data_IF_324993407457
#
_entry.id   IF_324993407457
#
_cell.length_a   1.000
_cell.length_b   1.000
_cell.length_c   1.000
_cell.angle_alpha   90.00
_cell.angle_beta   90.00
_cell.angle_gamma   90.00
#
_symmetry.space_group_name_H-M   'P 1'
#
loop_
_entity.id
_entity.type
_entity.pdbx_description
1 polymer ?
#
# COMPACT_ATOMS: atom_id res chain seq x y z
N UNK A 1 13.18 -26.59 -43.33
CA UNK A 1 13.15 -24.90 -43.16
C UNK A 1 12.95 -24.74 -41.52
N UNK A 2 13.52 -23.23 -41.29
CA UNK A 2 13.59 -23.00 -39.78
C UNK A 2 12.35 -22.91 -39.28
N UNK A 3 11.98 -23.57 -38.02
CA UNK A 3 11.08 -23.63 -37.42
C UNK A 3 10.21 -22.09 -36.82
N UNK A 4 11.20 -20.84 -36.87
CA UNK A 4 10.55 -19.80 -36.80
C UNK A 4 9.97 -18.99 -37.78
N UNK A 5 10.14 -19.17 -39.41
CA UNK A 5 9.04 -18.79 -40.21
C UNK A 5 7.76 -19.45 -40.27
N UNK A 6 7.69 -21.04 -39.75
CA UNK A 6 5.96 -21.52 -39.38
C UNK A 6 5.79 -20.81 -38.69
N UNK A 7 6.33 -20.79 -37.03
CA UNK A 7 5.25 -19.85 -36.26
C UNK A 7 4.96 -18.18 -36.13
N UNK A 8 5.78 -17.59 -36.73
CA UNK A 8 5.04 -16.32 -37.59
C UNK A 8 3.83 -16.62 -38.35
N UNK A 9 3.39 -17.52 -39.21
CA UNK A 9 2.49 -17.70 -39.55
C UNK A 9 1.28 -18.06 -38.81
N UNK A 10 1.60 -18.96 -37.94
CA UNK A 10 0.46 -19.21 -36.79
C UNK A 10 0.20 -18.32 -35.93
N UNK A 11 1.46 -17.56 -35.48
CA UNK A 11 1.33 -15.98 -34.93
C UNK A 11 0.11 -14.97 -35.25
N UNK A 12 0.11 -15.10 -36.40
CA UNK A 12 -0.47 -13.98 -37.30
C UNK A 12 -2.09 -14.35 -37.43
N UNK A 13 -2.51 -15.95 -37.71
CA UNK A 13 -3.61 -16.78 -37.86
C UNK A 13 -4.35 -16.25 -36.38
N UNK A 14 -3.71 -16.37 -35.51
CA UNK A 14 -4.09 -16.75 -33.98
C UNK A 14 -3.91 -15.41 -33.14
N UNK A 15 -3.66 -14.43 -33.43
CA UNK A 15 -3.31 -13.02 -32.81
C UNK A 15 -4.56 -12.67 -32.38
N UNK A 16 -5.34 -12.24 -32.98
CA UNK A 16 -6.59 -11.94 -32.48
C UNK A 16 -7.13 -13.19 -31.94
N UNK A 17 -6.68 -14.02 -31.44
CA UNK A 17 -7.69 -15.01 -30.31
C UNK A 17 -7.01 -14.43 -28.89
N UNK A 18 -5.73 -13.58 -28.93
CA UNK A 18 -4.87 -13.06 -27.56
C UNK A 18 -5.90 -12.03 -27.28
N UNK A 19 -5.97 -11.14 -28.53
CA UNK A 19 -6.47 -9.92 -28.51
C UNK A 19 -8.04 -9.89 -27.77
N UNK A 20 -8.50 -10.73 -28.51
CA UNK A 20 -10.39 -11.17 -27.99
C UNK A 20 -10.03 -11.48 -26.63
N UNK A 21 -9.02 -12.28 -25.90
CA UNK A 21 -8.93 -12.36 -24.47
C UNK A 21 -8.73 -11.28 -23.32
N UNK A 22 -7.48 -10.29 -23.86
CA UNK A 22 -7.41 -9.15 -23.54
C UNK A 22 -8.65 -7.96 -23.22
N UNK A 23 -9.66 -7.96 -24.68
CA UNK A 23 -10.49 -7.11 -24.30
C UNK A 23 -11.62 -8.30 -23.23
N UNK A 24 -11.87 -9.26 -23.65
CA UNK A 24 -12.95 -9.77 -23.02
C UNK A 24 -12.95 -10.47 -21.41
N UNK A 25 -11.27 -9.73 -20.79
CA UNK A 25 -11.03 -9.61 -19.77
C UNK A 25 -11.32 -8.47 -18.79
N UNK A 26 -11.05 -7.36 -19.93
CA UNK A 26 -11.04 -5.76 -19.77
C UNK A 26 -9.93 -5.42 -19.24
N UNK A 27 -9.04 -6.30 -19.64
CA UNK A 27 -7.65 -6.44 -18.78
C UNK A 27 -6.43 -4.85 -19.99
N UNK A 28 -6.11 -3.76 -19.13
CA UNK A 28 -5.04 -2.94 -19.52
C UNK A 28 -4.03 -3.12 -19.16
N UNK A 29 -3.61 -3.48 -20.67
CA UNK A 29 -1.59 -4.03 -20.44
C UNK A 29 -1.08 -2.96 -21.19
N UNK A 30 -0.30 -1.88 -20.50
CA UNK A 30 0.36 -0.92 -21.23
C UNK A 30 1.70 -1.09 -21.36
N UNK A 31 2.39 -2.25 -20.71
CA UNK A 31 3.47 -2.87 -20.74
C UNK A 31 3.84 -4.35 -22.02
N UNK A 32 2.58 -4.83 -22.05
CA UNK A 32 1.97 -5.86 -23.40
C UNK A 32 2.80 -7.37 -22.21
N UNK A 33 2.50 -7.09 -21.17
CA UNK A 33 2.73 -8.28 -20.79
C UNK A 33 1.82 -9.68 -20.85
N UNK A 34 0.43 -9.47 -20.48
CA UNK A 34 -0.64 -10.56 -21.34
C UNK A 34 -0.37 -10.65 -22.58
N UNK A 35 -0.02 -10.01 -23.85
CA UNK A 35 0.10 -10.05 -25.11
C UNK A 35 1.24 -10.81 -24.99
N UNK A 36 2.33 -10.86 -24.13
CA UNK A 36 3.65 -11.73 -24.85
C UNK A 36 3.38 -13.35 -24.08
N UNK A 37 2.63 -13.51 -23.11
CA UNK A 37 2.03 -14.22 -22.27
C UNK A 37 1.23 -15.37 -23.08
N UNK A 38 0.25 -14.88 -23.65
CA UNK A 38 -0.32 -15.30 -25.00
C UNK A 38 0.45 -15.71 -26.01
N UNK A 39 1.16 -15.00 -26.48
CA UNK A 39 2.30 -15.35 -27.70
C UNK A 39 3.00 -16.95 -27.28
N UNK A 40 3.74 -16.79 -25.48
CA UNK A 40 4.36 -17.85 -25.27
C UNK A 40 3.55 -19.28 -25.11
N UNK A 41 2.55 -18.57 -24.49
CA UNK A 41 1.00 -19.55 -24.85
C UNK A 41 0.84 -20.77 -25.53
N UNK A 42 0.74 -19.50 -27.12
CA UNK A 42 0.34 -20.07 -28.59
C UNK A 42 1.82 -20.65 -28.74
N UNK A 43 2.89 -20.82 -28.98
CA UNK A 43 4.17 -21.09 -29.11
C UNK A 43 4.24 -22.80 -27.69
N UNK A 44 4.12 -22.48 -27.07
CA UNK A 44 3.90 -23.97 -26.20
C UNK A 44 2.66 -24.84 -26.58
N UNK A 45 1.80 -24.37 -27.03
CA UNK A 45 0.22 -25.01 -27.57
C UNK A 45 1.09 -25.42 -29.07
N UNK A 46 1.61 -25.01 -29.94
CA UNK A 46 2.01 -24.96 -31.28
C UNK A 46 2.95 -26.41 -30.93
N UNK A 47 4.45 -26.17 -30.22
CA UNK A 47 4.85 -27.09 -30.26
C UNK A 47 4.19 -28.57 -29.03
N UNK A 48 3.49 -28.64 -28.42
CA UNK A 48 2.60 -29.87 -28.01
C UNK A 48 1.33 -30.30 -28.57
N UNK A 49 1.13 -29.53 -29.82
CA UNK A 49 -0.06 -30.10 -30.27
C UNK A 49 -0.12 -31.41 -30.84
N UNK A 50 -1.29 -32.19 -30.58
CA UNK A 50 -1.33 -33.69 -31.26
C UNK A 50 -2.98 -33.43 -31.99
N UNK A 51 -2.48 -34.00 -33.32
CA UNK A 51 -3.93 -33.80 -34.07
C UNK A 51 -4.75 -34.74 -34.01
N UNK A 52 -4.52 -35.61 -33.14
CA UNK A 52 -5.20 -37.12 -32.36
C UNK A 52 -5.98 -36.39 -31.96
N UNK A 53 -5.94 -35.10 -30.72
CA UNK A 53 -6.54 -34.84 -30.12
C UNK A 53 -7.80 -33.84 -30.55
N UNK A 54 -8.13 -33.24 -31.14
CA UNK A 54 -8.49 -32.51 -31.67
C UNK A 54 -7.93 -31.18 -32.56
N UNK A 55 -8.94 -30.28 -32.94
CA UNK A 55 -7.73 -29.13 -33.63
C UNK A 55 -7.47 -28.39 -32.86
N UNK A 56 -6.44 -27.75 -33.77
CA UNK A 56 -5.47 -26.62 -32.51
C UNK A 56 -6.15 -25.31 -32.58
N UNK A 57 -6.89 -25.05 -33.20
CA UNK A 57 -7.74 -23.88 -32.73
C UNK A 57 -8.17 -24.23 -31.34
N UNK A 58 -9.10 -25.35 -30.86
CA UNK A 58 -9.95 -24.87 -29.66
C UNK A 58 -8.99 -25.40 -28.49
N UNK A 59 -7.45 -26.52 -28.98
CA UNK A 59 -6.41 -26.78 -28.00
C UNK A 59 -5.68 -25.10 -27.42
N UNK A 60 -5.40 -24.36 -28.62
CA UNK A 60 -4.80 -22.74 -28.10
C UNK A 60 -5.74 -22.50 -27.24
N UNK A 61 -7.06 -22.43 -27.84
CA UNK A 61 -8.10 -21.56 -27.25
C UNK A 61 -7.93 -21.68 -25.59
N UNK A 62 -8.33 -22.72 -25.56
CA UNK A 62 -8.40 -23.67 -24.28
C UNK A 62 -7.16 -22.61 -23.11
N UNK A 63 -5.60 -23.07 -24.02
CA UNK A 63 -4.58 -23.11 -23.46
C UNK A 63 -4.14 -21.56 -22.84
N UNK A 64 -4.47 -20.28 -23.61
CA UNK A 64 -4.66 -19.02 -23.66
C UNK A 64 -5.59 -18.75 -22.42
N UNK A 65 -7.17 -19.31 -22.58
CA UNK A 65 -8.11 -19.08 -21.85
C UNK A 65 -7.35 -19.10 -20.00
N UNK A 66 -6.46 -21.01 -20.12
CA UNK A 66 -6.12 -20.85 -18.77
C UNK A 66 -4.71 -20.04 -18.22
N UNK A 67 -4.03 -19.75 -19.42
CA UNK A 67 -2.94 -19.03 -18.63
C UNK A 67 -3.35 -17.66 -18.29
N UNK A 68 -4.26 -16.96 -19.08
CA UNK A 68 -4.75 -15.59 -18.95
C UNK A 68 -5.22 -15.72 -17.48
N UNK A 69 -6.26 -16.51 -17.14
CA UNK A 69 -6.66 -16.63 -16.01
C UNK A 69 -5.91 -17.04 -14.65
N UNK A 70 -5.11 -17.80 -15.09
CA UNK A 70 -3.76 -17.39 -13.89
C UNK A 70 -3.07 -16.04 -13.91
N UNK A 71 -2.45 -15.65 -14.69
CA UNK A 71 -2.00 -14.01 -14.81
C UNK A 71 -2.99 -13.19 -14.30
N UNK A 72 -4.41 -13.00 -14.08
CA UNK A 72 -5.47 -12.08 -13.66
C UNK A 72 -5.07 -12.70 -11.81
N UNK A 73 -5.25 -13.77 -11.71
CA UNK A 73 -5.06 -14.49 -10.07
C UNK A 73 -4.07 -14.15 -9.26
N UNK A 74 -2.93 -14.43 -9.96
CA UNK A 74 -1.18 -13.91 -9.66
C UNK A 74 -1.48 -12.31 -9.93
N UNK A 75 -2.09 -11.32 -10.62
CA UNK A 75 -2.04 -10.18 -10.62
C UNK A 75 -2.89 -9.70 -9.47
N UNK A 76 -4.02 -10.54 -9.22
CA UNK A 76 -4.73 -9.76 -7.70
C UNK A 76 -3.96 -10.09 -6.51
N UNK A 77 -3.02 -11.28 -6.66
CA UNK A 77 -2.77 -11.71 -5.57
C UNK A 77 -1.84 -10.73 -5.14
N UNK A 78 -0.99 -10.34 -6.49
CA UNK A 78 0.46 -9.42 -6.06
C UNK A 78 -0.07 -7.50 -5.57
N UNK A 79 -1.56 -7.25 -6.09
CA UNK A 79 -1.99 -5.82 -6.06
C UNK A 79 -2.69 -5.99 -4.20
N UNK A 80 -3.32 -7.22 -3.92
CA UNK A 80 -3.49 -7.32 -2.59
C UNK A 80 -2.13 -7.47 -1.51
N UNK A 81 -1.25 -8.23 -1.79
CA UNK A 81 0.39 -7.92 -1.19
C UNK A 81 0.87 -6.24 -0.90
N UNK A 82 0.70 -5.86 -2.01
CA UNK A 82 0.92 -4.62 -2.37
C UNK A 82 0.18 -3.76 -1.33
N UNK A 83 -0.57 -3.58 -1.45
CA UNK A 83 -2.05 -2.90 -0.57
C UNK A 83 -1.43 -3.12 1.36
N UNK A 84 -1.39 -4.15 1.61
CA UNK A 84 -0.88 -5.36 2.56
C UNK A 84 0.25 -4.55 3.29
N UNK A 85 1.64 -4.20 1.97
CA UNK A 85 2.75 -3.39 2.33
C UNK A 85 2.65 -1.99 2.17
N UNK A 86 1.81 -1.33 1.75
CA UNK A 86 1.45 -0.17 2.43
C UNK A 86 0.77 -0.10 3.33
N UNK A 87 0.11 -0.56 3.76
CA UNK A 87 -1.01 -0.28 5.12
C UNK A 87 0.05 -0.46 6.47
N UNK A 88 0.75 -1.46 6.34
CA UNK A 88 1.58 -1.90 7.69
C UNK A 88 2.55 -1.27 7.40
N UNK A 89 3.11 0.02 6.50
CA UNK A 89 4.11 1.18 6.47
C UNK A 89 3.27 2.13 6.93
N UNK A 90 2.22 2.36 6.46
CA UNK A 90 1.54 3.83 6.79
C UNK A 90 1.26 3.55 8.09
N UNK A 91 1.36 2.62 9.07
CA UNK A 91 1.18 2.66 10.20
C UNK A 91 2.72 2.38 11.10
N UNK A 92 3.69 2.09 10.43
CA UNK A 92 4.98 2.14 11.24
C UNK A 92 5.28 3.70 10.99
N UNK A 93 4.95 4.49 9.80
CA UNK A 93 5.40 6.10 9.38
C UNK A 93 4.64 6.69 10.45
N UNK A 94 3.21 6.32 10.75
CA UNK A 94 2.28 7.30 11.21
C UNK A 94 2.81 7.38 12.85
N UNK A 95 3.30 6.09 13.69
CA UNK A 95 3.88 5.75 14.65
C UNK A 95 5.13 6.70 14.94
N UNK A 96 5.65 7.03 13.89
CA UNK A 96 7.04 7.43 13.88
C UNK A 96 6.93 8.83 13.99
N UNK A 97 5.69 9.19 13.09
CA UNK A 97 6.02 10.72 12.78
C UNK A 97 4.86 11.26 13.90
N UNK A 98 4.15 10.48 15.21
CA UNK A 98 3.46 11.03 16.18
C UNK A 98 4.38 10.79 17.15
N UNK A 99 5.45 10.12 16.79
CA UNK A 99 7.03 10.46 18.51
C UNK A 99 7.63 11.36 18.15
N UNK A 100 7.92 11.77 16.61
CA UNK A 100 8.67 13.30 16.22
C UNK A 100 7.75 14.76 16.43
N UNK A 101 5.96 14.44 16.59
CA UNK A 101 5.16 15.91 16.36
C UNK A 101 5.68 15.94 17.78
N UNK A 102 6.15 15.61 18.87
CA UNK A 102 5.88 16.34 19.81
C UNK A 102 6.46 17.58 19.95
N UNK A 103 7.17 17.90 18.83
CA UNK A 103 7.63 19.41 18.72
C UNK A 103 8.73 19.72 19.83
N UNK A 104 9.49 18.62 20.36
CA UNK A 104 10.49 19.05 21.78
C UNK A 104 10.92 17.96 21.76
N UNK A 105 12.70 17.48 21.80
CA UNK A 105 12.99 16.19 21.99
C UNK A 105 12.77 16.03 23.32
N UNK A 106 12.31 14.47 23.53
CA UNK A 106 12.08 14.00 24.39
C UNK A 106 13.34 13.84 25.84
N UNK A 107 14.41 13.60 25.02
CA UNK A 107 15.74 13.82 26.10
C UNK A 107 16.20 14.79 26.67
N UNK A 108 15.68 15.61 25.84
CA UNK A 108 16.15 17.34 26.34
C UNK A 108 14.87 17.75 27.62
N UNK A 109 14.11 17.03 27.13
CA UNK A 109 12.90 17.58 28.21
C UNK A 109 12.85 17.10 29.38
N UNK A 110 13.69 15.85 29.34
CA UNK A 110 13.55 15.43 30.86
C UNK A 110 14.99 15.88 31.52
N UNK A 111 16.02 16.20 30.51
CA UNK A 111 17.29 17.29 31.28
C UNK A 111 16.62 18.22 31.74
N UNK A 112 15.97 18.74 31.38
CA UNK A 112 15.51 20.27 31.65
C UNK A 112 14.41 19.96 32.52
N UNK A 113 13.67 19.36 33.15
CA UNK A 113 13.05 18.70 34.59
C UNK A 113 13.83 18.71 35.53
N UNK A 114 15.17 17.87 35.12
CA UNK A 114 16.02 17.93 36.51
C UNK A 114 16.71 19.23 36.90
N UNK A 115 17.05 20.09 36.12
CA UNK A 115 17.07 21.70 36.81
C UNK A 115 16.60 22.53 37.25
N UNK A 116 15.20 22.15 36.59
CA UNK A 116 14.04 23.45 36.81
C UNK A 116 13.08 23.30 38.17
N UNK A 117 13.15 24.31 38.88
CA UNK A 117 12.06 24.02 39.76
C UNK A 117 10.37 23.93 39.74
N UNK A 118 10.02 23.70 39.82
CA UNK A 118 8.61 23.09 39.55
C UNK A 118 7.82 24.50 39.46
N UNK A 119 7.72 25.87 39.74
CA UNK A 119 7.21 26.67 39.53
C UNK A 119 7.78 27.47 37.53
N UNK A 120 9.42 27.67 37.97
CA UNK A 120 10.05 27.62 36.28
C UNK A 120 9.52 25.96 35.35
N UNK A 121 9.34 24.82 36.18
CA UNK A 121 8.55 23.98 34.69
C UNK A 121 7.48 24.54 34.59
N UNK A 122 6.33 24.77 35.09
CA UNK A 122 5.11 25.56 35.13
C UNK A 122 4.99 26.40 33.93
N UNK A 123 6.15 27.32 34.23
CA UNK A 123 6.31 28.39 33.17
C UNK A 123 6.97 27.84 31.39
N UNK A 124 7.85 27.18 31.90
CA UNK A 124 8.56 26.33 30.52
C UNK A 124 7.63 25.61 29.29
N UNK A 125 6.44 24.75 30.08
CA UNK A 125 5.54 24.22 29.38
C UNK A 125 4.68 25.03 29.05
N UNK A 126 3.54 26.54 29.82
CA UNK A 126 3.16 27.06 29.62
C UNK A 126 3.26 27.91 28.29
N UNK A 127 4.46 28.69 28.82
CA UNK A 127 5.01 29.96 27.93
C UNK A 127 6.29 29.38 26.29
N UNK A 128 6.84 28.50 26.62
CA UNK A 128 7.57 27.74 25.56
C UNK A 128 6.83 26.60 25.21
N UNK A 129 6.44 25.52 25.60
CA UNK A 129 5.93 24.76 24.31
C UNK A 129 4.66 24.94 24.42
N UNK A 130 3.75 25.56 24.66
CA UNK A 130 2.19 25.62 24.82
C UNK A 130 1.70 27.14 24.01
N UNK A 131 3.13 28.20 23.69
CA UNK A 131 2.99 29.34 23.32
C UNK A 131 2.11 30.27 23.83
N UNK A 132 1.49 30.32 24.92
CA UNK A 132 1.04 31.02 25.92
C UNK A 132 1.21 32.55 26.52
N UNK A 133 0.81 33.30 25.51
CA UNK A 133 1.31 34.80 25.60
C UNK A 133 1.56 35.82 26.68
N UNK A 134 2.00 36.22 27.22
CA UNK A 134 2.64 36.85 28.20
C UNK A 134 1.06 38.27 28.69
N UNK A 135 0.53 38.46 28.01
CA UNK A 135 -0.54 39.26 27.86
C UNK A 135 -1.91 39.13 28.79
N UNK A 136 -1.77 38.11 29.27
CA UNK A 136 -2.65 37.47 30.63
C UNK A 136 -2.37 37.49 32.01
N UNK A 137 -1.38 38.25 31.65
CA UNK A 137 -0.71 38.99 33.65
C UNK A 137 -2.12 39.34 34.16
N UNK A 138 -3.15 38.99 33.85
CA UNK A 138 -3.72 39.47 35.66
C UNK A 138 -5.11 38.32 35.89
N UNK A 139 -4.96 37.62 36.79
CA UNK A 139 -5.53 36.39 37.13
C UNK A 139 -5.35 35.75 37.81
N UNK A 140 -4.88 35.21 39.03
CA UNK A 140 -3.62 34.37 40.17
C UNK A 140 -4.89 33.21 39.91
N UNK A 141 -5.83 33.22 39.51
CA UNK A 141 -7.07 31.95 40.04
C UNK A 141 -7.44 30.90 39.04
N UNK A 142 -6.75 31.05 37.61
CA UNK A 142 -7.50 30.10 36.46
C UNK A 142 -6.32 28.87 36.38
N UNK A 143 -5.38 28.47 37.08
CA UNK A 143 -4.31 27.43 36.87
C UNK A 143 -4.97 26.40 37.45
N UNK A 144 -5.88 26.01 38.34
CA UNK A 144 -6.59 25.20 38.75
C UNK A 144 -7.72 24.32 38.24
N UNK A 145 -8.33 25.04 37.33
CA UNK A 145 -9.24 24.64 36.65
C UNK A 145 -9.06 23.79 35.60
N UNK A 146 -8.32 23.71 34.59
CA UNK A 146 -8.04 22.84 33.15
C UNK A 146 -7.08 22.02 33.83
N UNK A 147 -6.60 21.87 35.22
CA UNK A 147 -5.57 20.62 35.23
C UNK A 147 -6.77 19.11 35.71
N UNK A 148 -8.09 19.76 36.22
CA UNK A 148 -9.16 18.53 36.15
C UNK A 148 -9.52 17.79 34.93
N UNK A 149 -10.00 18.71 33.75
CA UNK A 149 -10.43 18.32 32.31
C UNK A 149 -9.61 17.23 31.82
N UNK A 150 -8.14 17.41 31.70
CA UNK A 150 -7.60 16.58 30.88
C UNK A 150 -7.11 15.23 31.88
N UNK A 151 -7.75 14.97 33.02
CA UNK A 151 -7.54 14.14 33.99
C UNK A 151 -8.51 13.51 33.91
N UNK A 152 -9.65 13.44 33.39
CA UNK A 152 -10.70 12.83 33.14
C UNK A 152 -10.93 12.14 32.17
N UNK A 153 -10.51 13.42 30.63
CA UNK A 153 -10.16 12.80 29.57
C UNK A 153 -9.79 11.40 28.97
N UNK A 154 -8.72 11.29 29.91
CA UNK A 154 -7.58 10.33 29.58
C UNK A 154 -8.26 9.34 30.31
N UNK A 155 -8.70 9.30 31.93
CA UNK A 155 -9.06 8.19 32.19
C UNK A 155 -10.57 7.56 31.87
N UNK A 156 -11.39 8.15 31.06
CA UNK A 156 -12.51 7.85 30.43
C UNK A 156 -12.72 6.90 29.29
N UNK A 157 -11.15 8.04 28.42
CA UNK A 157 -10.71 6.44 26.97
C UNK A 157 -9.79 5.17 27.58
N UNK A 158 -9.35 4.85 29.19
CA UNK A 158 -8.70 3.51 29.45
C UNK A 158 -9.93 3.02 30.03
N UNK A 159 -11.03 3.33 29.98
CA UNK A 159 -12.36 2.04 30.59
C UNK A 159 -13.50 1.74 29.88
N UNK A 160 -12.75 2.35 28.43
CA UNK A 160 -13.53 1.84 27.61
C UNK A 160 -13.32 0.68 26.40
N UNK A 161 -12.02 0.32 27.02
CA UNK A 161 -11.33 -0.90 26.16
C UNK A 161 -11.28 -2.05 27.65
#
# INVERSE_FOLDING_TARGET
MPVQEEFSHVLEEYERMIFHFIHKYGIRDPENEFYQEGVITLWKAYKSYDPAKGKFSTYAYFLIQKTFLTLIRKSNRQAEKDQYYIEVKSKDFHEVAEELDTGFDPYLYEQIKQVLTENQMKWFQGFVLEDLSIRKGKGHDRCSEKLGQVSEAQGERAAAE
#
